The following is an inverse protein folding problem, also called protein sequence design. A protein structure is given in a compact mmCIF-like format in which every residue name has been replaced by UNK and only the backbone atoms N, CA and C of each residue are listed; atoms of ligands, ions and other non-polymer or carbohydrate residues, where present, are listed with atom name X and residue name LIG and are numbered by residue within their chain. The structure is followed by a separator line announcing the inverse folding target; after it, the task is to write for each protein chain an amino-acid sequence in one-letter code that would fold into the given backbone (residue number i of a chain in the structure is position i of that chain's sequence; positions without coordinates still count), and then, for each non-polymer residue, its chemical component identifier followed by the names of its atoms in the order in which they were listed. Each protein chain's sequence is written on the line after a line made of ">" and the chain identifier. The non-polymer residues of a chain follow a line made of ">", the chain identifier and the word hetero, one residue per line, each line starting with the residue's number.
data_IF_235501497867
#
_entry.id   IF_235501497867
#
_cell.length_a   1.000
_cell.length_b   1.000
_cell.length_c   1.000
_cell.angle_alpha   90.00
_cell.angle_beta   90.00
_cell.angle_gamma   90.00
#
_symmetry.space_group_name_H-M   'P 1'
#
loop_
_entity.id
_entity.type
_entity.pdbx_description
1 polymer ?
#
# COMPACT_ATOMS: atom_id res chain seq x y z
N UNK A 1 2.49 15.77 -30.58
CA UNK A 1 1.52 14.68 -30.37
C UNK A 1 1.52 14.01 -29.06
N UNK A 2 0.81 14.28 -27.79
CA UNK A 2 1.24 13.87 -26.89
C UNK A 2 1.21 11.92 -26.93
N UNK A 3 2.38 11.58 -26.52
CA UNK A 3 2.63 10.12 -26.42
C UNK A 3 1.36 9.74 -24.99
N UNK A 4 1.16 8.51 -25.61
CA UNK A 4 -0.46 7.89 -24.27
C UNK A 4 0.86 7.48 -22.82
N UNK A 5 2.07 7.37 -22.78
CA UNK A 5 2.72 7.34 -21.74
C UNK A 5 3.31 8.65 -21.06
N UNK A 6 3.48 9.60 -22.04
CA UNK A 6 3.43 11.09 -21.42
C UNK A 6 2.41 11.78 -20.82
N UNK A 7 1.13 11.52 -21.12
CA UNK A 7 -0.08 12.05 -20.54
C UNK A 7 -0.34 11.26 -19.34
N UNK A 8 0.09 9.87 -19.22
CA UNK A 8 0.09 9.00 -17.75
C UNK A 8 0.96 9.50 -17.10
N UNK A 9 1.77 10.28 -17.19
CA UNK A 9 2.81 10.36 -16.29
C UNK A 9 2.58 11.76 -16.00
N UNK A 10 2.22 12.85 -16.64
CA UNK A 10 1.18 13.86 -16.15
C UNK A 10 0.31 13.66 -15.41
N UNK A 11 -0.88 12.80 -15.45
CA UNK A 11 -1.83 12.14 -15.18
C UNK A 11 -1.55 12.18 -13.53
N UNK A 12 -0.27 11.00 -13.47
CA UNK A 12 0.51 10.88 -11.48
C UNK A 12 0.97 11.39 -11.02
N UNK A 13 1.01 12.65 -11.55
CA UNK A 13 1.88 13.86 -11.07
C UNK A 13 0.60 15.02 -10.31
N UNK A 14 -0.05 15.19 -11.45
CA UNK A 14 -1.26 16.17 -10.95
C UNK A 14 -2.62 14.94 -9.82
N UNK A 15 -2.15 13.77 -9.89
CA UNK A 15 -3.14 13.33 -8.84
C UNK A 15 -2.16 13.36 -7.35
N UNK A 16 -1.08 13.15 -7.30
CA UNK A 16 0.16 12.94 -6.58
C UNK A 16 0.35 14.29 -5.57
N UNK A 17 0.19 15.28 -6.32
CA UNK A 17 0.81 16.55 -6.14
C UNK A 17 0.08 17.08 -4.87
N UNK A 18 -1.48 17.02 -4.89
CA UNK A 18 -2.59 17.10 -3.82
C UNK A 18 -2.20 16.06 -2.81
N UNK A 19 -2.53 14.60 -3.10
CA UNK A 19 -2.20 13.43 -1.87
C UNK A 19 -1.36 13.99 -1.01
N UNK A 20 0.15 14.22 -1.58
CA UNK A 20 1.35 14.07 -0.66
C UNK A 20 1.07 15.20 0.76
N UNK A 21 0.58 16.08 0.07
CA UNK A 21 0.34 17.18 1.42
C UNK A 21 -0.87 16.90 2.60
N UNK A 22 -2.13 15.76 1.85
CA UNK A 22 -2.98 15.74 2.12
C UNK A 22 -2.71 14.04 2.99
N UNK A 23 -1.22 13.31 2.81
CA UNK A 23 -1.19 12.17 3.70
C UNK A 23 -0.37 12.89 4.98
N UNK A 24 0.78 13.70 4.53
CA UNK A 24 1.21 14.30 5.80
C UNK A 24 -0.06 15.72 6.49
N UNK A 25 -0.74 15.61 6.46
CA UNK A 25 -1.87 16.10 7.46
C UNK A 25 -2.40 15.41 7.92
N UNK A 26 -2.87 14.35 7.31
CA UNK A 26 -3.22 12.82 7.69
C UNK A 26 -2.41 12.56 9.00
N UNK A 27 -1.11 12.84 8.59
CA UNK A 27 -0.30 11.88 9.39
C UNK A 27 -0.26 12.57 10.83
N UNK A 28 -0.05 14.24 10.35
CA UNK A 28 0.23 14.95 11.62
C UNK A 28 -0.92 14.65 12.87
N UNK A 29 -1.72 15.00 12.41
CA UNK A 29 -3.93 14.38 12.64
C UNK A 29 -3.86 13.29 13.24
N UNK A 30 -3.38 12.12 12.73
CA UNK A 30 -3.46 10.85 13.53
C UNK A 30 -2.18 10.30 14.42
N UNK A 31 -0.93 11.18 14.13
CA UNK A 31 0.76 10.78 14.96
C UNK A 31 0.15 10.68 16.33
N UNK A 32 -0.89 11.57 16.96
CA UNK A 32 -1.27 11.07 18.72
C UNK A 32 -1.71 9.98 19.11
N UNK A 33 -2.45 8.96 17.67
CA UNK A 33 -3.22 7.77 17.88
C UNK A 33 -2.13 6.81 17.66
N UNK A 34 -1.99 6.04 18.84
CA UNK A 34 -1.51 4.63 19.25
C UNK A 34 -2.42 3.90 18.32
N UNK A 35 -2.36 2.93 17.10
CA UNK A 35 -0.83 2.01 17.26
C UNK A 35 -0.53 3.51 15.55
N UNK A 36 0.68 3.34 15.70
CA UNK A 36 1.23 5.01 14.42
C UNK A 36 1.42 3.82 13.30
N UNK A 37 1.50 3.01 13.29
CA UNK A 37 1.99 2.28 12.29
C UNK A 37 1.30 2.03 11.02
N UNK A 38 0.18 2.33 11.30
CA UNK A 38 -0.92 2.21 9.97
C UNK A 38 -0.81 3.20 8.68
N UNK A 39 -0.10 4.78 9.20
CA UNK A 39 -0.32 5.96 8.13
C UNK A 39 1.10 6.25 7.58
N UNK A 40 2.10 5.92 8.55
CA UNK A 40 3.37 5.50 7.59
C UNK A 40 3.41 5.32 6.36
N UNK A 41 3.22 4.10 6.01
CA UNK A 41 3.24 4.04 4.39
C UNK A 41 3.33 4.48 3.55
N UNK A 42 1.70 5.90 3.36
CA UNK A 42 0.89 5.84 2.83
C UNK A 42 1.68 7.40 2.42
N UNK A 43 3.08 7.49 2.85
CA UNK A 43 4.07 9.38 2.51
C UNK A 43 4.94 8.55 1.81
N UNK A 44 5.92 7.35 1.85
CA UNK A 44 6.40 6.72 0.85
C UNK A 44 6.13 6.24 -0.05
N UNK A 45 4.95 5.82 -0.09
CA UNK A 45 4.19 5.53 -1.31
C UNK A 45 3.61 6.69 -2.18
N UNK A 46 3.19 7.44 -1.89
CA UNK A 46 3.00 8.84 -2.34
C UNK A 46 3.88 9.31 -2.90
N UNK A 47 5.12 9.72 -2.67
CA UNK A 47 6.60 10.59 -2.54
C UNK A 47 7.27 9.67 -4.03
N UNK A 48 7.35 8.40 -3.84
CA UNK A 48 7.69 7.22 -5.02
C UNK A 48 6.52 7.73 -6.20
N UNK A 49 5.57 7.71 -5.99
CA UNK A 49 4.61 7.64 -6.85
C UNK A 49 4.77 8.95 -7.39
N UNK A 50 4.48 10.42 -7.12
CA UNK A 50 5.29 11.64 -7.29
C UNK A 50 6.70 11.33 -7.88
N UNK A 51 7.26 11.03 -7.78
CA UNK A 51 8.76 10.41 -8.52
C UNK A 51 8.80 9.75 -9.66
N UNK A 52 7.50 8.80 -9.66
CA UNK A 52 7.49 7.78 -10.88
C UNK A 52 7.20 8.86 -11.91
N UNK A 53 6.41 9.43 -12.21
CA UNK A 53 5.74 9.98 -13.40
C UNK A 53 6.94 11.35 -14.09
N UNK A 54 7.84 11.83 -13.26
CA UNK A 54 8.92 12.51 -13.78
C UNK A 54 9.38 11.59 -14.78
N UNK A 55 10.48 10.50 -14.05
CA UNK A 55 10.49 9.38 -14.71
C UNK A 55 10.31 8.74 -15.64
N UNK A 56 9.00 8.17 -15.95
CA UNK A 56 8.45 7.82 -17.04
C UNK A 56 8.31 9.03 -18.33
N UNK A 57 8.67 10.36 -18.33
CA UNK A 57 8.30 11.36 -19.08
C UNK A 57 9.69 11.25 -19.29
N UNK A 58 10.72 11.77 -18.60
CA UNK A 58 11.98 11.31 -19.27
C UNK A 58 12.63 10.81 -19.39
N UNK A 59 11.95 8.84 -19.66
CA UNK A 59 12.54 8.43 -20.56
C UNK A 59 12.07 8.42 -21.68
N UNK A 60 11.21 8.72 -22.15
CA UNK A 60 10.25 8.72 -23.48
C UNK A 60 11.08 9.52 -24.39
N UNK A 61 11.39 10.87 -23.36
CA UNK A 61 12.29 11.77 -24.05
C UNK A 61 13.73 11.33 -24.54
N UNK A 62 14.34 10.78 -23.70
CA UNK A 62 15.62 10.40 -23.40
C UNK A 62 15.88 9.00 -23.32
N UNK A 63 15.88 7.74 -23.72
CA UNK A 63 15.77 6.76 -23.48
C UNK A 63 17.32 6.06 -22.79
N UNK A 64 17.35 5.99 -21.16
CA UNK A 64 18.60 5.32 -20.58
C UNK A 64 18.40 4.32 -20.09
N UNK A 65 19.21 3.13 -20.24
CA UNK A 65 19.16 2.00 -19.23
C UNK A 65 18.70 2.20 -17.84
N UNK A 66 19.35 3.50 -17.40
CA UNK A 66 19.07 3.84 -15.96
C UNK A 66 17.74 4.02 -15.48
N UNK A 67 17.75 4.90 -16.38
CA UNK A 67 15.84 5.94 -16.66
C UNK A 67 14.65 4.48 -16.93
N UNK A 68 15.07 3.49 -17.60
CA UNK A 68 14.27 2.13 -17.39
C UNK A 68 14.30 0.98 -16.30
N UNK A 69 15.43 1.28 -15.87
CA UNK A 69 15.48 0.34 -14.44
C UNK A 69 14.86 1.30 -13.04
N UNK A 70 14.95 2.73 -13.08
CA UNK A 70 14.44 3.46 -12.35
C UNK A 70 13.16 3.15 -12.51
N UNK A 71 12.63 3.54 -13.49
CA UNK A 71 11.00 3.15 -13.76
C UNK A 71 10.04 2.02 -13.27
N UNK A 72 11.08 0.79 -13.59
CA UNK A 72 10.71 -0.82 -13.42
C UNK A 72 10.83 -1.08 -11.89
N UNK A 73 12.04 -0.22 -10.89
CA UNK A 73 12.16 -0.03 -9.47
C UNK A 73 10.91 0.67 -8.98
N UNK A 74 10.63 1.69 -9.47
CA UNK A 74 9.43 2.77 -8.83
C UNK A 74 8.33 2.17 -9.31
N UNK A 75 7.97 1.46 -9.90
CA UNK A 75 6.36 1.00 -10.50
C UNK A 75 6.14 -0.45 -8.95
N UNK A 76 7.64 -1.41 -9.20
CA UNK A 76 7.91 -2.55 -8.23
C UNK A 76 7.18 -2.19 -6.77
N UNK A 77 8.54 -1.43 -6.81
CA UNK A 77 8.59 -1.13 -5.39
C UNK A 77 7.37 0.10 -4.86
N UNK A 78 6.93 0.28 -5.51
CA UNK A 78 6.03 1.22 -5.58
C UNK A 78 4.37 0.29 -4.53
N UNK A 79 4.37 -0.58 -5.14
CA UNK A 79 3.38 -1.67 -4.05
C UNK A 79 3.55 -1.98 -2.75
N UNK A 80 4.73 -2.10 -2.27
CA UNK A 80 5.35 -2.41 -1.00
C UNK A 80 4.06 -1.87 -0.33
N UNK A 81 4.58 -0.16 -0.26
CA UNK A 81 4.19 0.49 1.22
C UNK A 81 2.48 0.47 0.99
N UNK A 82 2.28 0.15 -0.02
CA UNK A 82 0.21 -0.48 -0.10
C UNK A 82 -0.21 -1.45 0.85
N UNK A 83 0.48 -2.72 0.63
CA UNK A 83 0.95 -3.75 1.80
C UNK A 83 0.78 -3.42 2.82
N UNK A 84 2.22 -3.00 3.33
CA UNK A 84 2.25 -2.64 4.74
C UNK A 84 0.80 -1.54 5.70
N UNK A 85 0.16 -0.40 4.74
CA UNK A 85 -1.14 0.09 5.15
C UNK A 85 -2.23 -0.66 5.01
N UNK A 86 -2.25 -2.16 4.50
CA UNK A 86 -3.32 -2.97 4.29
C UNK A 86 -3.25 -3.84 5.88
N UNK A 87 -1.67 -3.99 6.22
CA UNK A 87 -1.15 -4.62 7.33
C UNK A 87 -1.67 -3.67 8.56
N UNK A 88 -1.36 -2.60 8.44
CA UNK A 88 -1.20 -1.42 9.44
C UNK A 88 -2.88 -1.33 9.90
N UNK A 89 -3.72 -1.51 9.19
CA UNK A 89 -5.63 -1.21 9.22
C UNK A 89 -5.74 -3.06 10.16
N UNK A 90 -5.22 -3.77 9.46
CA UNK A 90 -5.68 -5.21 10.50
C UNK A 90 -4.79 -5.03 11.82
N UNK A 91 -3.49 -4.36 11.80
CA UNK A 91 -3.08 -4.24 13.24
C UNK A 91 -3.57 -3.57 14.45
N UNK A 92 -4.59 -2.42 13.53
CA UNK A 92 -5.39 -1.63 14.36
C UNK A 92 -6.74 -2.47 14.64
N UNK A 93 -7.28 -2.97 14.25
CA UNK A 93 -8.39 -4.05 14.78
C UNK A 93 -7.66 -5.14 15.73
N UNK A 94 -6.49 -5.65 15.83
CA UNK A 94 -6.23 -6.39 15.95
C UNK A 94 -5.55 -6.83 17.79
N UNK A 95 -5.15 -5.00 17.54
CA UNK A 95 -4.82 -4.66 19.16
C UNK A 95 -6.00 -3.56 20.02
N UNK A 96 -6.94 -2.99 18.92
CA UNK A 96 -8.06 -2.99 19.64
C UNK A 96 -8.67 -3.88 20.35
N UNK A 97 -9.01 -5.10 19.52
CA UNK A 97 -9.95 -5.93 20.16
C UNK A 97 -9.45 -7.18 20.89
N UNK A 98 -8.04 -7.71 20.78
CA UNK A 98 -6.91 -8.57 21.44
C UNK A 98 -5.83 -8.83 21.76
N UNK A 99 -5.64 -7.62 22.12
CA UNK A 99 -4.59 -7.31 23.04
C UNK A 99 -3.55 -7.84 23.69
N UNK A 100 -4.35 -9.14 24.18
CA UNK A 100 -4.05 -9.80 25.70
C UNK A 100 -3.63 -10.85 25.08
N UNK A 101 -4.32 -11.43 23.87
CA UNK A 101 -3.85 -12.74 22.94
C UNK A 101 -2.91 -13.16 22.29
N UNK A 102 -2.03 -14.13 22.93
CA UNK A 102 -0.33 -14.31 22.31
C UNK A 102 -0.22 -14.90 20.92
N UNK A 103 -1.40 -15.71 20.78
CA UNK A 103 -1.46 -15.93 18.94
C UNK A 103 -1.76 -14.81 18.15
N UNK A 104 -2.34 -13.36 18.39
CA UNK A 104 -2.73 -12.48 17.66
C UNK A 104 -1.36 -12.06 17.74
N UNK A 105 -0.61 -11.96 18.35
CA UNK A 105 0.46 -10.97 18.65
C UNK A 105 1.72 -11.74 17.71
N UNK A 106 1.84 -13.04 17.65
CA UNK A 106 2.80 -14.29 16.59
C UNK A 106 2.35 -14.10 15.50
N UNK A 107 0.90 -14.04 15.38
CA UNK A 107 0.69 -14.05 13.54
C UNK A 107 1.46 -12.58 13.04
N UNK A 108 0.94 -11.34 13.90
CA UNK A 108 1.42 -9.69 13.68
C UNK A 108 3.41 -9.89 13.71
N UNK A 109 3.60 -10.77 14.12
CA UNK A 109 5.08 -10.79 13.97
C UNK A 109 5.75 -11.63 12.35
N UNK A 110 4.91 -12.77 12.32
CA UNK A 110 5.23 -13.25 11.43
C UNK A 110 4.96 -12.57 10.13
N UNK A 111 3.57 -12.05 10.14
CA UNK A 111 3.24 -11.18 8.98
C UNK A 111 4.06 -9.75 8.42
N UNK A 112 4.97 -9.51 9.83
CA UNK A 112 5.95 -8.08 9.62
C UNK A 112 7.22 -9.26 8.77
N UNK A 113 7.45 -10.22 9.46
CA UNK A 113 8.88 -10.38 8.95
C UNK A 113 8.62 -10.80 7.05
N UNK A 114 7.42 -11.70 6.86
CA UNK A 114 6.98 -11.89 5.71
C UNK A 114 7.29 -10.62 4.32
N UNK A 115 6.71 -9.42 5.40
CA UNK A 115 6.63 -7.98 4.72
C UNK A 115 8.34 -7.52 4.43
N UNK A 116 9.56 -8.00 5.20
CA UNK A 116 11.07 -8.04 5.29
C UNK A 116 11.13 -8.24 4.24
N UNK A 117 10.70 -9.75 4.20
CA UNK A 117 10.98 -11.13 2.91
C UNK A 117 10.66 -10.48 1.51
N UNK A 118 9.34 -9.90 1.41
CA UNK A 118 8.99 -9.87 0.14
C UNK A 118 9.60 -7.99 -0.07
N UNK A 119 9.89 -7.07 0.62
CA UNK A 119 10.69 -6.02 0.12
C UNK A 119 11.94 -6.39 -0.24
N UNK A 120 13.19 -7.30 0.32
CA UNK A 120 14.47 -7.71 0.21
C UNK A 120 14.42 -8.70 -1.18
N UNK A 121 13.51 -9.05 -1.66
CA UNK A 121 13.23 -9.62 -3.04
C UNK A 121 12.83 -8.59 -3.71
N UNK A 122 12.04 -7.68 -4.00
CA UNK A 122 11.43 -6.93 -4.82
C UNK A 122 12.72 -6.02 -5.24
N UNK A 123 13.57 -5.24 -3.58
CA UNK A 123 14.35 -4.67 -4.02
C UNK A 123 15.89 -5.06 -4.71
N UNK A 124 16.41 -6.54 -4.03
CA UNK A 124 17.08 -7.32 -4.77
C UNK A 124 16.81 -7.28 -6.27
N UNK A 125 15.48 -8.03 -6.71
CA UNK A 125 15.22 -7.52 -8.20
C UNK A 125 15.37 -6.57 -9.07
N UNK A 126 15.08 -5.58 -8.48
CA UNK A 126 15.45 -4.05 -8.94
C UNK A 126 16.98 -4.01 -9.01
N UNK A 127 17.44 -4.04 -7.99
CA UNK A 127 18.97 -3.99 -7.92
C UNK A 127 19.81 -4.70 -9.10
N UNK A 128 19.73 -5.68 -8.83
CA UNK A 128 20.20 -7.20 -9.84
C UNK A 128 19.79 -6.37 -11.60
N UNK A 129 18.61 -5.91 -11.81
CA UNK A 129 18.40 -5.30 -13.42
C UNK A 129 19.26 -4.52 -13.63
N UNK A 130 19.55 -3.43 -12.65
CA UNK A 130 20.77 -2.26 -13.03
C UNK A 130 22.39 -2.90 -13.58
N UNK A 131 22.31 -4.04 -13.32
CA UNK A 131 24.19 -5.21 -14.06
C UNK A 131 23.93 -4.70 -15.40
N UNK A 132 22.56 -5.20 -16.36
CA UNK A 132 22.85 -5.45 -17.36
C UNK A 132 23.04 -6.38 -18.68
N UNK A 133 23.25 -7.60 -17.79
CA UNK A 133 23.75 -8.58 -18.02
C UNK A 133 22.72 -9.50 -18.10
N UNK A 134 22.84 -10.64 -19.20
CA UNK A 134 21.57 -11.72 -19.75
C UNK A 134 21.25 -12.59 -18.74
N UNK A 135 22.58 -12.83 -17.74
CA UNK A 135 21.90 -13.76 -16.07
C UNK A 135 21.73 -13.00 -15.51
N UNK A 136 22.21 -11.78 -15.21
CA UNK A 136 21.69 -10.84 -14.23
C UNK A 136 19.66 -10.19 -14.65
N UNK A 137 19.31 -10.22 -15.61
CA UNK A 137 18.31 -10.07 -15.56
C UNK A 137 17.35 -11.15 -15.58
N UNK A 138 17.77 -12.23 -15.70
CA UNK A 138 17.13 -13.15 -15.37
C UNK A 138 16.72 -13.67 -13.84
N UNK A 139 17.76 -13.66 -13.32
CA UNK A 139 17.72 -13.35 -12.00
C UNK A 139 17.26 -12.24 -11.29
N UNK A 140 16.85 -10.90 -11.91
CA UNK A 140 16.10 -10.29 -11.27
C UNK A 140 14.69 -9.79 -11.55
N UNK A 141 14.51 -11.08 -12.83
CA UNK A 141 12.87 -11.58 -12.70
C UNK A 141 12.06 -12.63 -11.80
N UNK A 142 12.86 -13.24 -11.65
CA UNK A 142 12.93 -14.67 -11.02
C UNK A 142 12.90 -13.98 -9.40
N UNK A 143 13.73 -12.91 -8.67
CA UNK A 143 13.37 -12.31 -7.62
C UNK A 143 12.27 -11.87 -7.72
N UNK A 144 11.77 -10.79 -8.69
CA UNK A 144 10.82 -9.78 -8.80
C UNK A 144 9.55 -10.73 -8.55
N UNK A 145 9.22 -11.89 -9.40
CA UNK A 145 8.16 -12.95 -9.42
C UNK A 145 8.13 -13.64 -8.24
N UNK A 146 9.48 -13.80 -7.57
CA UNK A 146 8.82 -14.40 -6.14
C UNK A 146 8.45 -13.25 -5.32
N UNK A 147 8.87 -12.21 -5.17
CA UNK A 147 8.55 -11.00 -4.43
C UNK A 147 6.86 -10.84 -4.54
N UNK A 148 6.38 -11.22 -5.86
CA UNK A 148 5.25 -10.78 -6.46
C UNK A 148 4.10 -11.92 -5.73
N UNK A 149 4.53 -13.43 -5.66
CA UNK A 149 3.92 -14.37 -5.03
C UNK A 149 3.66 -14.20 -3.66
N UNK A 150 4.63 -14.15 -3.13
CA UNK A 150 4.49 -13.39 -1.49
C UNK A 150 3.65 -12.55 -1.19
N UNK A 151 3.67 -11.36 -2.17
CA UNK A 151 3.07 -10.31 -2.07
C UNK A 151 1.67 -10.35 -2.07
N UNK A 152 1.32 -11.46 -2.98
CA UNK A 152 -0.47 -12.44 -3.26
C UNK A 152 -0.87 -13.04 -2.31
N UNK A 153 0.24 -13.86 -1.59
CA UNK A 153 -0.21 -15.07 -0.52
C UNK A 153 -0.36 -13.69 1.10
N UNK A 154 0.78 -12.64 1.22
CA UNK A 154 0.35 -12.13 2.07
C UNK A 154 -1.50 -11.18 2.32
N UNK A 155 -1.27 -10.97 0.62
CA UNK A 155 -2.75 -9.66 0.23
C UNK A 155 -3.77 -11.38 0.81
N UNK A 156 -3.69 -12.21 -0.06
CA UNK A 156 -4.80 -13.21 0.23
C UNK A 156 -5.25 -13.70 1.90
N UNK A 157 -4.20 -13.71 3.00
CA UNK A 157 -4.20 -13.44 3.88
C UNK A 157 -4.51 -12.88 4.93
N UNK A 158 -4.17 -11.22 4.54
CA UNK A 158 -4.71 -10.24 4.77
C UNK A 158 -5.97 -10.03 4.75
N UNK A 159 -6.53 -9.95 3.77
CA UNK A 159 -8.16 -10.08 3.12
C UNK A 159 -9.04 -11.60 4.07
N UNK A 160 -8.10 -12.40 3.95
CA UNK A 160 -8.84 -13.70 5.22
C UNK A 160 -9.62 -12.74 6.32
N UNK A 161 -8.14 -12.85 7.14
CA UNK A 161 -8.45 -11.95 8.41
C UNK A 161 -9.37 -11.05 8.56
N UNK A 162 -9.29 -10.00 7.50
CA UNK A 162 -10.07 -8.63 7.60
C UNK A 162 -11.94 -9.26 7.54
N UNK A 163 -12.09 -10.39 6.20
CA UNK A 163 -13.24 -10.82 6.23
C UNK A 163 -13.76 -11.86 7.51
N UNK A 164 -13.28 -12.73 8.09
CA UNK A 164 -12.85 -13.05 9.38
C UNK A 164 -13.57 -12.20 9.98
N UNK A 165 -12.94 -10.96 10.39
CA UNK A 165 -13.21 -10.04 11.69
C UNK A 165 -14.46 -9.74 10.94
N UNK A 166 -14.87 -9.41 9.64
CA UNK A 166 -16.45 -8.88 9.42
C UNK A 166 -17.57 -9.86 10.37
N UNK A 167 -17.14 -10.85 10.07
CA UNK A 167 -18.05 -11.65 10.41
C UNK A 167 -18.22 -11.75 11.81
N UNK A 168 -17.69 -11.10 12.43
CA UNK A 168 -17.65 -10.65 14.02
C UNK A 168 -18.13 -9.31 13.85
N UNK A 169 -18.20 -8.49 13.40
CA UNK A 169 -18.31 -7.08 13.37
C UNK A 169 -19.39 -6.58 14.59
N UNK A 170 -20.51 -7.38 14.94
CA UNK A 170 -21.10 -7.00 16.31
C UNK A 170 -20.46 -7.33 17.66
N UNK A 171 -19.50 -7.70 17.81
CA UNK A 171 -18.72 -7.27 18.81
C UNK A 171 -17.47 -6.21 19.18
N UNK A 172 -17.19 -5.83 17.85
CA UNK A 172 -16.03 -4.90 17.03
C UNK A 172 -16.06 -3.27 17.63
N UNK A 173 -15.52 -2.87 18.50
CA UNK A 173 -15.36 -1.24 18.47
C UNK A 173 -16.18 -0.49 17.02
N UNK A 174 -16.75 0.85 17.05
CA UNK A 174 -17.41 1.60 15.97
C UNK A 174 -15.97 1.99 14.89
N UNK A 175 -14.84 2.14 15.76
CA UNK A 175 -13.61 2.34 14.91
C UNK A 175 -13.18 1.34 14.43
N UNK A 176 -12.71 0.29 14.68
CA UNK A 176 -12.93 -1.02 13.79
C UNK A 176 -13.04 -1.59 12.71
N UNK A 177 -14.82 -1.30 12.87
CA UNK A 177 -15.36 -1.08 12.15
C UNK A 177 -15.09 -0.58 10.83
N UNK A 178 -14.97 0.42 11.06
CA UNK A 178 -14.79 1.79 10.27
C UNK A 178 -13.15 1.45 9.12
N UNK A 179 -12.21 0.75 9.93
CA UNK A 179 -11.22 0.86 8.87
C UNK A 179 -11.07 -1.00 8.15
N UNK A 180 -12.26 -1.89 9.07
CA UNK A 180 -12.81 -2.87 8.27
C UNK A 180 -13.17 -2.80 6.79
N UNK A 181 -13.93 -1.88 7.08
CA UNK A 181 -14.89 -1.89 5.64
C UNK A 181 -14.13 -0.54 4.56
N UNK A 182 -12.80 -0.41 5.02
CA UNK A 182 -11.98 0.70 4.53
C UNK A 182 -11.25 -0.65 3.50
N UNK A 183 -10.31 -1.56 4.48
CA UNK A 183 -9.92 -2.13 3.77
C UNK A 183 -10.45 -3.48 3.18
N UNK A 184 -11.29 -3.80 2.93
CA UNK A 184 -12.24 -4.80 2.56
C UNK A 184 -12.49 -3.76 0.96
N UNK A 185 -13.04 -2.71 1.02
CA UNK A 185 -13.26 -1.79 -0.50
C UNK A 185 -12.20 -1.73 -1.17
N UNK A 186 -11.17 -1.26 -0.41
CA UNK A 186 -9.42 -1.21 -0.97
C UNK A 186 -9.04 -2.86 -1.67
N UNK A 187 -9.64 -3.84 -1.18
CA UNK A 187 -9.04 -5.08 -1.46
C UNK A 187 -9.43 -5.30 -3.15
N UNK A 188 -10.14 -5.28 -3.70
CA UNK A 188 -10.60 -5.54 -4.77
C UNK A 188 -9.34 -5.49 -6.28
N UNK A 189 -9.24 -3.61 -5.56
CA UNK A 189 -8.32 -3.28 -6.59
C UNK A 189 -7.13 -3.82 -5.94
N UNK A 190 -6.37 -4.00 -4.95
CA UNK A 190 -5.05 -4.49 -4.82
C UNK A 190 -4.91 -5.89 -5.46
N UNK A 191 -6.27 -6.64 -5.52
CA UNK A 191 -6.05 -7.82 -6.30
C UNK A 191 -6.16 -7.86 -7.89
N UNK A 192 -6.37 -6.86 -8.40
CA UNK A 192 -5.96 -6.73 -10.13
C UNK A 192 -4.83 -6.37 -9.78
N UNK A 193 -4.11 -4.82 -8.97
CA UNK A 193 -2.89 -4.59 -9.65
C UNK A 193 -1.67 -6.15 -8.99
N UNK A 194 -1.90 -6.45 -8.00
CA UNK A 194 -1.04 -7.69 -7.95
C UNK A 194 -1.02 -8.34 -9.57
N UNK A 195 -2.29 -8.63 -9.67
CA UNK A 195 -2.35 -9.64 -11.10
C UNK A 195 -1.83 -9.08 -11.92
N UNK A 196 -1.70 -7.69 -12.23
CA UNK A 196 -1.29 -6.92 -13.51
C UNK A 196 0.64 -6.75 -13.48
N UNK A 197 1.22 -6.69 -11.53
CA UNK A 197 2.21 -6.92 -11.64
C UNK A 197 3.11 -8.57 -11.71
N UNK A 198 1.91 -9.64 -11.51
CA UNK A 198 2.48 -10.90 -11.63
C UNK A 198 2.56 -10.95 -13.18
N UNK A 199 1.64 -10.48 -14.40
CA UNK A 199 1.40 -10.34 -15.77
C UNK A 199 2.57 -9.87 -16.41
N UNK A 200 2.82 -8.63 -15.79
CA UNK A 200 4.21 -7.78 -16.06
C UNK A 200 5.38 -8.15 -15.91
N UNK A 201 5.49 -9.27 -14.99
CA UNK A 201 6.80 -10.12 -14.82
C UNK A 201 7.25 -11.37 -15.28
N UNK A 202 5.54 -12.19 -15.42
CA UNK A 202 5.15 -13.31 -16.42
C UNK A 202 5.57 -13.35 -17.71
N UNK A 203 4.95 -12.13 -18.23
CA UNK A 203 4.63 -11.57 -19.90
C UNK A 203 6.30 -11.10 -20.52
N UNK A 204 7.36 -11.14 -19.98
CA UNK A 204 8.23 -9.69 -20.18
C UNK A 204 8.57 -10.51 -21.13
N UNK A 205 9.03 -11.65 -21.64
CA UNK A 205 10.02 -12.46 -22.60
C UNK A 205 8.90 -11.96 -24.03
N UNK A 206 7.96 -12.04 -24.21
CA UNK A 206 7.33 -11.62 -25.35
C UNK A 206 7.26 -10.13 -25.78
N UNK A 207 8.09 -9.83 -26.72
CA UNK A 207 8.71 -8.34 -26.78
C UNK A 207 7.06 -7.87 -27.65
N UNK A 208 5.80 -8.32 -27.30
CA UNK A 208 4.80 -7.69 -28.42
C UNK A 208 3.55 -7.86 -27.20
N UNK A 209 3.87 -8.24 -26.03
CA UNK A 209 3.21 -8.44 -24.64
C UNK A 209 2.53 -7.07 -24.32
N UNK A 210 0.83 -6.70 -24.52
CA UNK A 210 0.49 -5.41 -24.17
C UNK A 210 0.78 -5.08 -22.63
N UNK A 211 0.95 -6.09 -21.91
CA UNK A 211 1.46 -5.87 -20.34
C UNK A 211 2.58 -5.00 -19.73
N UNK A 212 3.75 -4.89 -20.54
CA UNK A 212 4.59 -4.19 -20.49
C UNK A 212 4.63 -2.85 -20.31
N UNK A 213 5.10 -2.63 -19.05
CA UNK A 213 4.45 -1.22 -18.28
C UNK A 213 5.12 0.31 -19.14
N UNK A 214 6.45 -0.11 -20.05
CA UNK A 214 7.07 0.93 -20.58
C UNK A 214 7.20 0.94 -22.46
N UNK A 215 6.61 -0.36 -23.17
CA UNK A 215 6.32 -0.58 -24.47
C UNK A 215 5.04 -0.79 -24.92
N UNK A 216 4.32 -1.84 -23.69
CA UNK A 216 2.54 -2.47 -23.96
C UNK A 216 1.59 -1.09 -24.05
N UNK A 217 0.73 -1.48 -23.90
CA UNK A 217 -0.19 -0.59 -24.09
C UNK A 217 -0.36 0.07 -22.43
N UNK A 218 -0.13 1.24 -23.20
CA UNK A 218 -0.27 2.32 -21.92
C UNK A 218 -1.34 2.47 -21.33
N UNK A 219 -2.90 2.56 -22.03
CA UNK A 219 -4.30 2.00 -21.47
C UNK A 219 -4.61 1.64 -20.33
N UNK A 220 -3.85 -0.29 -20.84
CA UNK A 220 -4.01 -1.39 -19.60
C UNK A 220 -3.08 -1.14 -18.53
N UNK A 221 -2.02 -0.65 -18.69
CA UNK A 221 -0.81 0.24 -17.36
C UNK A 221 -1.81 0.88 -17.02
N UNK A 222 -2.56 2.29 -17.01
CA UNK A 222 -3.13 3.10 -16.62
C UNK A 222 -4.15 2.63 -15.92
N UNK A 223 -5.09 1.67 -16.57
CA UNK A 223 -6.13 1.00 -16.04
C UNK A 223 -5.93 0.09 -15.18
N UNK A 224 -5.28 -1.13 -14.93
CA UNK A 224 -5.11 -2.12 -14.22
C UNK A 224 -3.79 -1.58 -13.65
N UNK A 225 -2.94 -1.06 -13.14
CA UNK A 225 -2.09 -0.13 -12.24
C UNK A 225 -2.35 1.15 -11.74
N UNK A 226 -2.53 2.23 -12.75
CA UNK A 226 -2.38 3.26 -11.87
C UNK A 226 -4.15 3.43 -10.97
N UNK A 227 -4.73 3.40 -11.90
CA UNK A 227 -6.55 3.50 -11.70
C UNK A 227 -6.70 2.84 -10.00
N UNK A 228 -6.34 1.71 -10.21
CA UNK A 228 -6.75 1.12 -8.74
C UNK A 228 -5.93 1.49 -7.73
N UNK A 229 -4.90 1.51 -8.01
CA UNK A 229 -3.85 2.47 -6.78
C UNK A 229 -4.62 3.72 -6.38
N UNK A 230 -5.20 4.58 -7.57
CA UNK A 230 -5.73 6.09 -6.75
C UNK A 230 -6.82 5.27 -6.39
N UNK A 231 -7.70 4.64 -6.11
CA UNK A 231 -8.80 4.35 -5.68
C UNK A 231 -8.55 3.34 -4.38
N UNK A 232 -7.62 2.99 -4.49
CA UNK A 232 -7.10 2.38 -2.71
C UNK A 232 -7.08 3.77 -1.83
N UNK A 233 -5.68 4.39 -2.16
CA UNK A 233 -4.93 5.80 -1.77
C UNK A 233 -6.63 6.48 -1.36
N UNK A 234 -7.61 6.44 -2.29
CA UNK A 234 -8.56 7.80 -1.74
C UNK A 234 -9.02 7.12 -1.01
N UNK A 235 -9.53 5.96 -0.58
CA UNK A 235 -10.07 4.83 0.25
C UNK A 235 -9.34 5.24 2.16
N UNK A 236 -8.06 4.73 1.55
CA UNK A 236 -7.07 4.69 2.76
C UNK A 236 -7.27 5.97 3.41
N UNK A 237 -7.03 6.97 2.62
CA UNK A 237 -7.22 8.72 3.20
C UNK A 237 -8.46 8.99 4.02
N UNK A 238 -9.57 8.29 3.14
CA UNK A 238 -10.95 8.97 3.76
C UNK A 238 -11.20 7.47 4.77
N UNK A 239 -10.91 6.49 5.29
CA UNK A 239 -10.83 5.96 6.41
C UNK A 239 -10.07 6.45 6.85
N UNK A 240 -9.03 6.75 6.67
CA UNK A 240 -8.15 7.40 7.72
C UNK A 240 -8.63 8.97 8.39
N UNK A 241 -9.51 9.71 7.74
CA UNK A 241 -9.94 10.90 8.18
C UNK A 241 -11.34 10.40 8.94
N UNK A 242 -12.32 9.16 8.55
CA UNK A 242 -13.03 8.57 9.39
C UNK A 242 -12.70 8.40 10.66
N UNK A 243 -11.54 8.31 11.09
CA UNK A 243 -11.20 7.58 12.49
C UNK A 243 -11.47 8.62 13.58
N UNK A 244 -12.27 8.53 14.85
CA UNK A 244 -12.19 9.50 15.67
C UNK A 244 -11.41 9.68 16.86
N UNK A 245 -10.87 11.04 16.76
CA UNK A 245 -9.69 10.82 17.68
C UNK A 245 -9.20 10.70 18.94
N UNK A 246 -10.68 10.36 19.62
CA UNK A 246 -10.45 9.22 20.85
C UNK A 246 -10.77 8.33 20.53
N UNK A 247 -11.23 7.39 19.04
CA UNK A 247 -11.38 5.83 19.19
C UNK A 247 -12.69 5.65 19.99
N UNK A 248 -13.26 6.28 20.70
CA UNK A 248 -14.65 5.63 21.72
C UNK A 248 -13.98 5.26 22.49
N UNK A 249 -12.67 5.79 23.21
CA UNK A 249 -12.51 5.20 24.65
C UNK A 249 -12.57 6.43 25.20
N UNK A 250 -12.94 6.65 26.17
CA UNK A 250 -13.35 7.96 27.07
C UNK A 250 -11.79 8.36 27.94
N UNK A 251 -11.28 9.61 26.96
CA UNK A 251 -9.98 9.98 27.60
C UNK A 251 -9.37 10.03 29.13
N UNK A 252 -8.69 9.50 29.64
CA UNK A 252 -8.23 9.72 30.95
C UNK A 252 -8.59 10.80 32.23
N UNK A 253 -8.63 11.87 30.64
CA UNK A 253 -8.94 13.41 31.54
C UNK A 253 -10.57 13.40 31.40
N UNK A 254 -11.54 12.45 30.84
CA UNK A 254 -12.96 12.68 30.87
C UNK A 254 -13.41 11.28 31.61
N UNK A 255 -12.83 10.11 32.39
CA UNK A 255 -12.68 9.49 33.15
C UNK A 255 -12.36 10.14 34.18
N UNK A 256 -11.18 10.87 35.01
CA UNK A 256 -11.18 11.44 35.91
C UNK A 256 -12.32 12.46 36.41
N UNK A 257 -12.44 13.31 35.37
CA UNK A 257 -13.69 14.41 35.37
C UNK A 257 -14.86 13.70 35.40
N UNK A 258 -15.50 12.51 34.86
CA UNK A 258 -16.86 11.84 35.64
C UNK A 258 -16.43 11.43 36.97
N UNK A 259 -14.80 10.73 37.24
CA UNK A 259 -15.03 10.18 38.70
C UNK A 259 -14.68 11.20 39.81
N UNK A 260 -14.58 12.54 39.81
CA UNK A 260 -14.70 13.87 40.23
C UNK A 260 -15.99 14.31 40.46
N UNK A 261 -16.41 14.12 39.38
CA UNK A 261 -18.33 14.43 39.49
C UNK A 261 -19.24 13.74 40.81
N UNK A 262 -18.70 12.59 40.48
CA UNK A 262 -19.18 11.13 40.96
C UNK A 262 -18.71 11.27 42.59
N UNK A 263 -18.40 11.72 42.90
CA UNK A 263 -17.66 12.04 44.43
C UNK A 263 -18.06 13.70 44.57
N UNK A 264 -18.76 14.67 44.05
CA UNK A 264 -18.68 15.89 44.55
C UNK A 264 -20.65 15.40 44.85
N UNK A 265 -20.98 14.73 44.35
CA UNK A 265 -22.36 14.21 44.28
C UNK A 265 -22.72 13.23 45.85
N UNK A 266 -21.56 13.06 46.50
CA UNK A 266 -21.65 12.43 48.19
C UNK A 266 -21.52 13.43 48.84
#
# INVERSE_FOLDING_TARGET
>A
MLNSHESLGIAQIIFYVPIVPTAIWLMKRNGRIRPRLAWWPMIPFSLMRLAGGPVIIALEQKPSIGLYVAAIILLNVGVVPLIIATLGYVRIVLLDNYSSNPRANKIGVIMRLCIFVAIGLLSAGGGVSSIGTPSAMNTSRTLTLVGYIVFAVMLAVLISMMAFFWRKKHTLLPSSQIVLRGGLLASPFLIIRTIFGLLEVALQDSATSPFNPIEGNAVAFGLMALLPEYIVVLTYIYTGFSIPPDRGVPSVETERVTQLADKSNV
#
